data_IF_297806207401
#
_entry.id   IF_297806207401
#
_cell.length_a   1.000
_cell.length_b   1.000
_cell.length_c   1.000
_cell.angle_alpha   90.00
_cell.angle_beta   90.00
_cell.angle_gamma   90.00
#
_symmetry.space_group_name_H-M   'P 1'
#
loop_
_entity.id
_entity.type
_entity.pdbx_description
1 polymer ?
#
# COMPACT_ATOMS: atom_id res chain seq x y z
N UNK A 1 14.26 -22.40 -10.40
CA UNK A 1 15.21 -21.76 -8.96
C UNK A 1 15.50 -19.97 -9.73
N UNK A 2 14.08 -19.47 -8.66
CA UNK A 2 13.17 -19.31 -7.53
C UNK A 2 12.28 -19.47 -8.10
N UNK A 3 11.19 -20.26 -7.28
CA UNK A 3 10.13 -20.47 -7.22
C UNK A 3 8.97 -19.74 -6.05
N UNK A 4 8.33 -19.26 -6.40
CA UNK A 4 7.46 -18.25 -5.58
C UNK A 4 6.79 -17.37 -6.19
N UNK A 5 5.87 -17.84 -6.89
CA UNK A 5 3.85 -18.32 -6.39
C UNK A 5 2.99 -16.47 -6.37
N UNK A 6 2.06 -16.19 -7.17
CA UNK A 6 1.20 -15.30 -7.07
C UNK A 6 0.69 -14.88 -6.00
N UNK A 7 1.20 -14.61 -4.81
CA UNK A 7 0.59 -14.36 -3.25
C UNK A 7 -0.16 -12.59 -3.61
N UNK A 8 -1.17 -12.23 -3.65
CA UNK A 8 -1.82 -11.64 -4.06
C UNK A 8 -1.13 -10.26 -3.14
N UNK A 9 0.13 -9.56 -3.24
CA UNK A 9 0.72 -8.38 -2.63
C UNK A 9 -0.51 -7.21 -2.67
N UNK A 10 -0.60 -6.74 -1.50
CA UNK A 10 -1.69 -5.77 -1.44
C UNK A 10 -1.59 -4.83 -0.05
N UNK A 11 -1.67 -3.99 -0.33
CA UNK A 11 -1.39 -2.48 0.68
C UNK A 11 -1.15 -2.71 2.24
N UNK A 12 -2.18 -3.63 2.59
CA UNK A 12 -2.10 -4.34 4.10
C UNK A 12 -0.65 -4.80 4.49
N UNK A 13 -0.89 -6.04 3.43
CA UNK A 13 0.41 -6.70 3.72
C UNK A 13 2.02 -5.81 3.51
N UNK A 14 2.04 -4.58 2.43
CA UNK A 14 3.34 -4.00 2.60
C UNK A 14 2.94 -3.10 3.54
N UNK A 15 1.94 -2.60 4.43
CA UNK A 15 2.04 -1.61 6.06
C UNK A 15 2.33 -2.75 6.73
N UNK A 16 2.22 -4.14 6.94
CA UNK A 16 2.26 -4.80 8.01
C UNK A 16 3.85 -5.53 8.15
N UNK A 17 4.44 -5.78 6.49
CA UNK A 17 5.91 -6.09 6.51
C UNK A 17 6.59 -5.19 6.70
N UNK A 18 5.92 -3.76 6.77
CA UNK A 18 7.04 -2.29 7.45
C UNK A 18 6.74 -2.21 8.94
N UNK A 19 6.09 -3.01 9.69
CA UNK A 19 5.45 -3.22 10.82
C UNK A 19 5.01 -1.59 11.52
N UNK A 20 3.89 -1.27 10.91
CA UNK A 20 3.42 -0.34 10.45
C UNK A 20 1.60 -0.46 10.95
N UNK A 21 0.78 0.64 11.60
CA UNK A 21 -0.44 0.39 11.73
C UNK A 21 -0.89 1.19 10.52
N UNK A 22 -2.35 1.48 10.80
CA UNK A 22 -2.79 2.21 9.58
C UNK A 22 -2.55 3.59 9.86
N UNK A 23 -2.49 3.92 11.59
CA UNK A 23 -2.49 5.28 12.32
C UNK A 23 -0.91 6.08 11.97
N UNK A 24 0.12 4.73 12.00
CA UNK A 24 1.33 4.78 11.96
C UNK A 24 1.78 5.25 10.82
N UNK A 25 1.05 4.50 9.59
CA UNK A 25 1.35 5.00 8.31
C UNK A 25 0.79 6.49 7.79
N UNK A 26 -0.35 6.61 8.42
CA UNK A 26 -1.07 8.03 8.09
C UNK A 26 -0.27 9.36 8.39
N UNK A 27 0.09 8.97 9.78
CA UNK A 27 1.06 10.16 9.99
C UNK A 27 2.18 10.40 8.97
N UNK A 28 2.85 9.36 8.73
CA UNK A 28 4.61 9.16 8.11
C UNK A 28 3.66 10.05 6.69
N UNK A 29 2.52 9.75 5.98
CA UNK A 29 2.35 9.89 4.61
C UNK A 29 1.84 11.32 4.32
N UNK A 30 1.19 11.83 5.92
CA UNK A 30 0.99 13.54 5.86
C UNK A 30 -0.99 13.28 5.63
N UNK A 31 -1.54 12.03 6.18
CA UNK A 31 -3.02 11.57 5.48
C UNK A 31 -4.06 11.18 6.40
N UNK A 32 -5.14 11.38 6.39
CA UNK A 32 -5.93 10.19 7.23
C UNK A 32 -5.76 9.15 7.83
N UNK A 33 -6.30 8.70 8.97
CA UNK A 33 -6.80 6.55 8.90
C UNK A 33 -7.46 6.29 7.53
N UNK A 34 -8.74 7.39 7.58
CA UNK A 34 -9.65 7.12 7.11
C UNK A 34 -9.17 6.89 5.09
N UNK A 35 -8.30 7.35 4.75
CA UNK A 35 -7.23 7.64 3.45
C UNK A 35 -6.87 6.19 3.21
N UNK A 36 -5.95 5.54 4.66
CA UNK A 36 -5.20 4.92 4.32
C UNK A 36 -5.98 3.60 4.36
N UNK A 37 -7.06 3.57 4.76
CA UNK A 37 -8.43 2.40 4.89
C UNK A 37 -8.48 2.19 3.53
N UNK A 38 -9.38 3.67 2.94
CA UNK A 38 -10.13 4.23 1.49
C UNK A 38 -9.15 3.57 0.46
N UNK A 39 -7.46 3.53 1.11
CA UNK A 39 -6.60 2.96 -0.02
C UNK A 39 -6.44 1.70 -0.13
N UNK A 40 -6.57 0.92 1.10
CA UNK A 40 -6.27 -0.52 1.49
C UNK A 40 -7.54 -1.00 0.85
N UNK A 41 -8.77 -0.50 0.50
CA UNK A 41 -10.25 -1.06 0.17
C UNK A 41 -10.57 -0.67 -1.35
N UNK A 42 -9.85 -0.13 -2.33
CA UNK A 42 -9.92 0.24 -3.41
C UNK A 42 -10.64 1.54 -3.41
N UNK A 43 -11.37 1.84 -2.74
CA UNK A 43 -11.94 3.18 -2.93
C UNK A 43 -11.45 4.37 -3.41
N UNK A 44 -10.12 4.75 -3.08
CA UNK A 44 -9.25 5.46 -3.57
C UNK A 44 -7.96 5.35 -3.70
N UNK A 45 -7.20 6.43 -4.73
CA UNK A 45 -5.90 6.05 -5.12
C UNK A 45 -4.94 7.16 -4.69
N UNK A 46 -3.87 7.11 -4.48
CA UNK A 46 -2.85 7.57 -3.73
C UNK A 46 -2.25 8.79 -5.07
N UNK A 47 -2.28 9.97 -4.60
CA UNK A 47 -1.84 10.80 -5.77
C UNK A 47 -0.23 10.48 -5.59
N UNK A 48 0.28 11.42 -7.05
CA UNK A 48 1.80 10.72 -7.49
C UNK A 48 2.32 11.46 -6.13
N UNK A 49 2.50 12.22 -5.33
CA UNK A 49 3.58 12.89 -4.14
C UNK A 49 3.29 11.61 -3.11
N UNK A 50 1.81 10.88 -2.71
CA UNK A 50 1.92 9.87 -1.59
C UNK A 50 2.40 8.92 -2.19
N UNK A 51 2.28 8.47 -3.19
CA UNK A 51 3.25 6.97 -4.33
C UNK A 51 4.25 7.38 -3.79
N UNK A 52 5.28 8.28 -4.03
CA UNK A 52 6.59 8.59 -4.09
C UNK A 52 7.19 8.28 -2.02
N UNK A 53 6.24 8.77 -1.18
CA UNK A 53 6.24 8.37 0.02
C UNK A 53 6.20 6.96 1.01
N UNK A 54 4.55 6.63 -0.26
CA UNK A 54 4.45 5.10 0.10
C UNK A 54 5.69 4.17 -0.19
N UNK A 55 5.93 4.12 -1.22
CA UNK A 55 7.30 3.35 -1.54
C UNK A 55 8.37 3.98 -0.59
N UNK A 56 8.72 5.11 -0.34
CA UNK A 56 10.23 4.91 0.87
C UNK A 56 9.49 4.53 2.06
N UNK A 57 8.53 5.04 2.42
CA UNK A 57 8.00 4.24 3.82
C UNK A 57 8.09 2.97 4.20
N UNK A 58 7.63 2.13 2.54
CA UNK A 58 6.91 0.87 2.99
C UNK A 58 8.48 -0.29 2.92
N UNK A 59 9.12 0.45 2.12
CA UNK A 59 10.56 -0.30 1.77
C UNK A 59 9.85 -0.97 0.36
N UNK A 60 9.48 -0.64 -0.17
CA UNK A 60 9.04 -1.68 -1.29
C UNK A 60 9.42 -0.98 -2.78
N UNK A 61 9.25 -1.93 -3.80
CA UNK A 61 9.40 -1.24 -5.28
C UNK A 61 7.87 -0.56 -5.69
N UNK A 62 7.94 0.58 -6.90
CA UNK A 62 7.06 1.00 -7.06
C UNK A 62 5.72 -0.09 -8.30
N UNK A 63 6.25 -1.13 -8.66
CA UNK A 63 5.91 -2.57 -8.93
C UNK A 63 4.99 -2.76 -8.03
N UNK A 64 5.74 -3.01 -6.68
CA UNK A 64 4.73 -3.75 -5.83
C UNK A 64 4.01 -2.58 -5.14
N UNK A 65 3.99 -1.63 -5.64
CA UNK A 65 2.90 -0.74 -4.93
C UNK A 65 1.95 -0.67 -5.93
N UNK A 66 2.00 -0.65 -6.84
CA UNK A 66 0.96 -0.55 -8.20
C UNK A 66 0.93 -2.00 -8.25
N UNK A 67 1.28 -3.24 -7.86
CA UNK A 67 0.42 -4.31 -7.93
C UNK A 67 -0.39 -4.66 -7.13
N UNK A 68 0.01 -3.80 -5.57
CA UNK A 68 -1.00 -3.79 -4.31
C UNK A 68 -2.72 -3.03 -4.54
N UNK A 69 -2.41 -1.81 -5.31
CA UNK A 69 -3.70 -1.62 -5.81
C UNK A 69 -3.74 -1.57 -6.63
N UNK A 70 -3.69 -2.34 -8.06
CA UNK A 70 -4.41 -2.87 -8.94
C UNK A 70 -5.58 -3.91 -8.19
N UNK A 71 -4.62 -4.38 -7.16
CA UNK A 71 -5.37 -5.77 -6.46
C UNK A 71 -6.70 -4.94 -5.57
N UNK A 72 -6.55 -4.02 -4.81
CA UNK A 72 -7.60 -3.31 -4.04
C UNK A 72 -8.92 -2.55 -5.08
N UNK A 73 -8.61 -2.39 -6.37
CA UNK A 73 -9.51 -2.00 -7.27
C UNK A 73 -9.96 -3.32 -7.88
N UNK A 74 -9.65 -4.67 -7.92
CA UNK A 74 -10.40 -5.98 -8.22
C UNK A 74 -11.51 -6.49 -6.77
N UNK A 75 -11.30 -5.91 -6.01
CA UNK A 75 -11.69 -5.89 -4.60
C UNK A 75 -12.75 -5.07 -4.07
N UNK A 76 -13.01 -4.36 -4.79
CA UNK A 76 -14.30 -2.95 -4.59
C UNK A 76 -15.42 -2.67 -5.49
#
# INVERSE_FOLDING_TARGET
MKSQEDQPLTLVQLRENANLTQMKLAIAVGVSITTISDWENGKAEPRLKHVRLLVEILGCSFEDLSQAFEQAKRRS
#
